data_IF_505334622896
#
_entry.id   IF_505334622896
#
_cell.length_a   1.000
_cell.length_b   1.000
_cell.length_c   1.000
_cell.angle_alpha   90.00
_cell.angle_beta   90.00
_cell.angle_gamma   90.00
#
_symmetry.space_group_name_H-M   'P 1'
#
loop_
_entity.id
_entity.type
_entity.pdbx_description
1 polymer ?
#
# COMPACT_ATOMS: atom_id res chain seq x y z
N UNK A 1 -75.04 -6.72 6.48
CA UNK A 1 -74.31 -7.68 6.78
C UNK A 1 -73.12 -6.95 7.88
N UNK A 2 -72.97 -6.76 9.00
CA UNK A 2 -72.84 -7.55 9.83
C UNK A 2 -71.68 -8.54 9.84
N UNK A 3 -70.38 -9.01 10.47
CA UNK A 3 -70.25 -8.47 11.94
C UNK A 3 -68.52 -9.43 11.79
N UNK A 4 -68.05 -8.66 12.48
CA UNK A 4 -67.16 -9.13 13.76
C UNK A 4 -66.12 -10.60 13.25
N UNK A 5 -64.37 -10.16 13.08
CA UNK A 5 -63.82 -10.37 14.94
C UNK A 5 -62.09 -10.53 14.58
N UNK A 6 -61.00 -9.28 14.98
CA UNK A 6 -60.67 -9.20 16.14
C UNK A 6 -60.06 -10.53 16.28
N UNK A 7 -58.76 -10.91 16.60
CA UNK A 7 -57.76 -10.52 17.83
C UNK A 7 -56.14 -10.90 17.33
N UNK A 8 -55.23 -9.92 17.35
CA UNK A 8 -54.61 -9.37 18.97
C UNK A 8 -53.61 -10.11 19.06
N UNK A 9 -52.22 -10.15 19.73
CA UNK A 9 -51.79 -9.90 20.78
C UNK A 9 -50.14 -10.21 20.20
N UNK A 10 -49.63 -9.11 20.56
CA UNK A 10 -48.41 -8.60 21.68
C UNK A 10 -47.65 -9.54 22.37
N UNK A 11 -46.20 -9.80 22.27
CA UNK A 11 -45.44 -8.58 23.23
C UNK A 11 -44.30 -8.32 22.82
N UNK A 12 -43.76 -7.13 23.10
CA UNK A 12 -42.38 -6.48 23.49
C UNK A 12 -42.52 -6.29 24.56
N UNK A 13 -40.79 -6.83 25.35
CA UNK A 13 -40.47 -7.14 26.50
C UNK A 13 -39.16 -6.72 26.95
N UNK A 14 -38.30 -5.30 27.56
CA UNK A 14 -37.48 -5.11 28.01
C UNK A 14 -37.21 -5.99 29.27
N UNK A 15 -35.87 -6.22 29.10
CA UNK A 15 -35.19 -6.44 30.72
C UNK A 15 -33.64 -5.81 30.72
N UNK A 16 -34.09 -4.94 31.63
CA UNK A 16 -32.63 -4.39 31.98
C UNK A 16 -32.17 -4.96 33.65
N UNK A 17 -31.13 -5.25 33.92
CA UNK A 17 -29.69 -4.82 34.79
C UNK A 17 -29.97 -6.06 36.32
N UNK A 18 -28.91 -6.60 36.27
CA UNK A 18 -28.50 -6.73 37.72
C UNK A 18 -28.07 -8.12 38.89
N UNK A 19 -26.90 -8.26 39.20
CA UNK A 19 -26.05 -8.77 40.11
C UNK A 19 -25.72 -9.91 40.05
N UNK A 20 -24.38 -9.98 40.75
CA UNK A 20 -23.34 -10.85 41.48
C UNK A 20 -23.38 -12.73 41.24
N UNK A 21 -21.73 -12.49 40.98
CA UNK A 21 -21.06 -13.29 40.99
C UNK A 21 -21.28 -14.48 42.40
N UNK A 22 -20.83 -15.71 41.96
CA UNK A 22 -19.77 -16.10 43.14
C UNK A 22 -18.03 -17.05 42.11
N UNK A 23 -17.45 -16.62 43.03
CA UNK A 23 -16.13 -17.20 43.33
C UNK A 23 -16.51 -18.65 42.85
N UNK A 24 -15.66 -19.11 42.10
CA UNK A 24 -15.00 -20.18 42.15
C UNK A 24 -13.35 -20.34 42.37
N UNK A 25 -12.35 -20.77 43.00
CA UNK A 25 -11.07 -20.77 43.48
C UNK A 25 -10.54 -21.46 42.88
N UNK A 26 -9.68 -21.74 42.17
CA UNK A 26 -8.26 -22.48 42.20
C UNK A 26 -6.99 -21.88 41.93
N UNK A 27 -5.93 -22.02 43.03
CA UNK A 27 -4.73 -21.66 42.95
C UNK A 27 -3.43 -22.09 42.77
N UNK A 28 -2.49 -21.35 41.88
CA UNK A 28 -1.36 -20.89 41.31
C UNK A 28 -0.80 -22.21 40.79
N UNK A 29 -0.12 -22.10 39.47
CA UNK A 29 1.10 -22.06 39.42
C UNK A 29 1.72 -20.58 39.13
N UNK A 30 2.66 -19.74 39.92
CA UNK A 30 3.70 -18.90 40.11
C UNK A 30 5.00 -19.48 38.92
N UNK A 31 4.98 -18.20 38.50
CA UNK A 31 6.47 -18.38 36.96
C UNK A 31 6.05 -18.97 35.83
N UNK A 32 5.92 -17.80 34.88
CA UNK A 32 6.37 -17.42 33.75
C UNK A 32 6.36 -16.04 33.77
N UNK A 33 7.35 -15.17 34.62
CA UNK A 33 7.83 -13.53 34.14
C UNK A 33 8.55 -13.84 32.67
N UNK A 34 7.79 -13.76 31.65
CA UNK A 34 8.56 -13.49 30.48
C UNK A 34 7.50 -14.12 29.60
N UNK A 35 6.74 -12.86 29.34
CA UNK A 35 5.81 -12.31 27.51
C UNK A 35 6.85 -11.47 27.15
N UNK A 36 7.28 -12.26 25.94
CA UNK A 36 8.19 -11.59 24.91
C UNK A 36 7.46 -9.95 24.68
N UNK A 37 7.89 -9.27 24.95
CA UNK A 37 7.28 -7.73 24.48
C UNK A 37 7.46 -7.37 22.54
N UNK A 38 6.93 -8.16 22.29
CA UNK A 38 7.10 -8.33 20.79
C UNK A 38 5.94 -6.79 20.17
N UNK A 39 6.14 -5.85 20.71
CA UNK A 39 5.89 -4.81 19.23
C UNK A 39 7.19 -5.13 18.47
N UNK A 40 6.92 -5.54 17.60
CA UNK A 40 8.16 -5.23 16.54
C UNK A 40 8.40 -3.87 16.47
N UNK A 41 9.02 -3.20 17.13
CA UNK A 41 9.12 -2.02 16.62
C UNK A 41 9.71 -1.69 15.36
N UNK A 42 9.68 -1.17 14.49
CA UNK A 42 10.02 -0.40 13.15
C UNK A 42 11.82 -0.25 13.82
N UNK A 43 12.64 -1.31 13.59
CA UNK A 43 13.85 -1.38 13.61
C UNK A 43 14.39 0.10 13.10
N UNK A 44 15.40 1.09 14.28
CA UNK A 44 16.04 1.51 13.94
C UNK A 44 17.29 1.14 13.54
N UNK A 45 17.92 1.71 12.88
CA UNK A 45 19.52 0.90 12.99
C UNK A 45 20.07 1.05 14.26
N UNK A 46 21.16 -0.21 14.06
CA UNK A 46 21.99 0.01 15.61
C UNK A 46 22.45 1.12 16.36
N UNK A 47 22.01 2.37 15.41
CA UNK A 47 22.19 3.44 16.21
C UNK A 47 20.57 4.19 17.23
N UNK A 48 19.46 3.47 16.87
CA UNK A 48 18.24 4.28 17.45
C UNK A 48 17.62 4.79 16.05
N UNK A 49 18.28 5.34 15.03
CA UNK A 49 17.75 6.45 14.53
C UNK A 49 16.86 5.32 13.15
N UNK A 50 16.08 5.96 12.99
CA UNK A 50 14.77 5.59 11.79
C UNK A 50 15.10 6.52 10.48
N UNK A 51 15.24 5.51 9.13
CA UNK A 51 15.53 5.99 7.95
C UNK A 51 14.66 6.94 7.57
N UNK A 52 14.67 8.20 6.82
CA UNK A 52 13.96 9.57 6.67
C UNK A 52 12.58 8.75 5.89
N UNK A 53 12.31 7.54 5.17
CA UNK A 53 11.11 7.07 5.13
C UNK A 53 10.68 6.35 5.94
N UNK A 54 10.89 5.57 7.10
CA UNK A 54 10.18 5.16 8.36
C UNK A 54 10.09 6.79 9.21
N UNK A 55 10.46 7.97 9.26
CA UNK A 55 9.99 9.26 9.50
C UNK A 55 9.10 9.92 8.98
N UNK A 56 9.13 9.42 7.43
CA UNK A 56 7.41 10.26 6.95
C UNK A 56 6.11 9.03 7.33
N UNK A 57 6.51 8.09 7.32
CA UNK A 57 5.68 7.29 8.19
C UNK A 57 4.92 8.01 9.51
N UNK A 58 6.12 8.05 10.37
CA UNK A 58 5.51 8.41 11.34
C UNK A 58 5.19 10.18 11.34
N UNK A 59 5.64 10.78 10.73
CA UNK A 59 4.87 12.33 10.39
C UNK A 59 3.63 12.68 10.33
N UNK A 60 3.22 11.44 9.22
CA UNK A 60 1.51 11.61 8.29
C UNK A 60 0.60 10.92 9.19
N UNK A 61 0.62 9.73 9.93
CA UNK A 61 -0.37 8.70 10.84
C UNK A 61 -0.88 8.90 11.74
N UNK A 62 -2.18 9.14 12.73
CA UNK A 62 -2.14 8.90 13.69
C UNK A 62 -2.51 7.63 14.04
N UNK A 63 -2.10 7.32 15.61
CA UNK A 63 -2.08 6.31 16.70
C UNK A 63 -3.22 5.60 16.64
N UNK A 64 -3.28 4.38 15.82
CA UNK A 64 -4.39 2.92 16.14
C UNK A 64 -4.05 2.11 15.34
N UNK A 65 -2.85 0.73 16.17
CA UNK A 65 -3.18 -0.03 15.09
C UNK A 65 -2.91 -1.27 16.10
N UNK A 66 -4.18 -2.52 16.05
CA UNK A 66 -4.12 -3.54 16.74
C UNK A 66 -3.40 -4.72 15.48
N UNK A 67 -2.25 -4.90 16.55
CA UNK A 67 -1.26 -6.02 16.07
C UNK A 67 -1.86 -7.86 15.31
N UNK A 68 -2.72 -7.11 14.29
CA UNK A 68 -2.91 -8.68 14.13
C UNK A 68 -2.96 -9.19 12.50
N UNK A 69 -2.24 -8.04 11.98
CA UNK A 69 -2.05 -8.57 10.33
C UNK A 69 -0.62 -8.30 10.33
N UNK A 70 0.00 -7.86 11.27
CA UNK A 70 1.57 -7.30 10.40
C UNK A 70 2.44 -8.52 10.34
N UNK A 71 2.23 -9.95 11.04
CA UNK A 71 3.04 -10.98 11.23
C UNK A 71 3.00 -11.47 9.27
N UNK A 72 1.78 -11.73 8.86
CA UNK A 72 1.55 -12.45 7.59
C UNK A 72 1.75 -10.98 6.74
N UNK A 73 2.13 -10.02 7.10
CA UNK A 73 2.41 -8.72 5.93
C UNK A 73 3.92 -8.87 5.53
N UNK A 74 4.34 -9.36 6.57
CA UNK A 74 6.40 -9.26 6.78
C UNK A 74 6.19 -10.51 5.74
N UNK A 75 5.71 -11.28 5.95
CA UNK A 75 5.65 -12.95 5.63
C UNK A 75 5.51 -13.02 3.94
N UNK A 76 4.33 -12.33 3.29
CA UNK A 76 3.94 -11.58 2.04
C UNK A 76 4.87 -10.74 1.29
N UNK A 77 5.47 -9.96 2.27
CA UNK A 77 6.62 -8.76 1.55
C UNK A 77 8.06 -8.90 1.29
N UNK A 78 7.96 -10.10 2.17
CA UNK A 78 9.41 -10.51 2.39
C UNK A 78 10.18 -9.35 3.42
N UNK A 79 11.74 -9.63 3.34
CA UNK A 79 12.84 -8.73 4.34
C UNK A 79 13.23 -7.62 3.39
N UNK A 80 12.86 -7.23 2.10
CA UNK A 80 13.62 -6.36 1.11
C UNK A 80 12.78 -5.54 1.07
N UNK A 81 11.55 -5.96 1.22
CA UNK A 81 10.77 -4.43 0.64
C UNK A 81 10.03 -3.47 2.16
N UNK A 82 9.82 -2.56 2.13
CA UNK A 82 9.82 -1.28 2.66
C UNK A 82 7.73 -1.38 3.16
N UNK A 83 7.44 -1.95 4.21
CA UNK A 83 6.53 -1.66 4.24
C UNK A 83 5.73 -0.31 4.71
N UNK A 84 4.78 0.10 4.51
CA UNK A 84 3.80 1.42 4.64
C UNK A 84 2.24 0.86 5.34
N UNK A 85 1.98 1.06 6.48
CA UNK A 85 0.89 0.91 6.75
C UNK A 85 -0.18 1.73 6.38
N UNK A 86 -1.34 0.88 5.74
CA UNK A 86 -2.35 1.56 4.86
C UNK A 86 -1.99 2.06 2.97
N UNK A 87 -0.47 2.01 2.83
CA UNK A 87 -0.38 1.94 1.49
C UNK A 87 0.22 1.34 0.60
N UNK A 88 0.71 -0.33 1.50
CA UNK A 88 1.31 -1.00 0.39
C UNK A 88 2.27 -1.67 0.78
N UNK A 89 3.11 -2.43 0.35
CA UNK A 89 5.16 -2.86 0.82
C UNK A 89 5.09 -2.14 -0.42
N UNK A 90 6.96 -1.61 -0.65
CA UNK A 90 7.24 -1.15 -1.92
C UNK A 90 8.87 -1.57 -1.93
N UNK A 91 9.02 -1.92 -2.99
CA UNK A 91 10.72 -2.14 -3.51
C UNK A 91 11.15 -1.64 -4.63
N UNK A 92 12.40 -1.15 -4.48
CA UNK A 92 13.23 -0.21 -5.63
C UNK A 92 13.99 -1.46 -6.36
N UNK A 93 13.92 -1.84 -7.34
CA UNK A 93 14.54 -2.57 -8.00
C UNK A 93 15.81 -1.80 -8.83
N UNK A 94 16.84 -1.38 -8.60
CA UNK A 94 17.51 -0.42 -9.16
C UNK A 94 18.25 -1.03 -10.93
N UNK A 95 18.10 -1.74 -10.97
CA UNK A 95 18.43 -3.01 -11.91
C UNK A 95 17.56 -2.62 -13.08
N UNK A 96 18.59 -2.05 -14.04
CA UNK A 96 17.82 -1.62 -15.33
C UNK A 96 17.19 -2.23 -16.28
N UNK A 97 15.75 -2.43 -16.60
CA UNK A 97 15.18 -3.70 -17.86
C UNK A 97 14.02 -2.73 -18.22
N UNK A 98 13.72 -3.31 -19.25
CA UNK A 98 12.44 -3.36 -19.50
C UNK A 98 11.02 -3.84 -18.92
N UNK A 99 9.92 -2.87 -19.15
CA UNK A 99 8.83 -2.40 -18.81
C UNK A 99 7.67 -4.00 -17.96
N UNK A 100 7.84 -4.48 -19.27
CA UNK A 100 7.63 -5.88 -19.70
C UNK A 100 7.98 -6.49 -18.23
N UNK A 101 9.64 -6.77 -18.68
CA UNK A 101 10.27 -7.34 -17.88
C UNK A 101 10.14 -7.37 -16.34
N UNK A 102 10.08 -6.29 -16.06
CA UNK A 102 9.67 -5.35 -14.12
C UNK A 102 8.60 -5.75 -14.33
N UNK A 103 7.59 -5.77 -14.51
CA UNK A 103 6.21 -6.16 -14.31
C UNK A 103 6.47 -8.10 -14.34
N UNK A 104 6.90 -8.59 -15.15
CA UNK A 104 7.29 -10.54 -14.67
C UNK A 104 7.88 -10.56 -13.48
N UNK A 105 8.88 -9.84 -13.41
CA UNK A 105 10.08 -10.01 -12.06
C UNK A 105 8.73 -9.77 -10.70
N UNK A 106 8.07 -8.63 -10.17
CA UNK A 106 7.63 -8.00 -9.30
C UNK A 106 5.99 -9.04 -9.33
N UNK A 107 5.25 -10.07 -10.04
CA UNK A 107 4.76 -10.71 -10.22
C UNK A 107 5.35 -12.16 -10.10
N UNK A 108 6.85 -12.05 -9.90
CA UNK A 108 7.43 -13.15 -9.63
C UNK A 108 7.69 -12.91 -8.33
N UNK A 109 7.74 -11.99 -7.38
CA UNK A 109 7.81 -11.21 -6.46
C UNK A 109 6.47 -11.63 -5.28
N UNK A 110 5.06 -12.01 -5.67
CA UNK A 110 3.96 -11.47 -5.28
C UNK A 110 3.37 -10.64 -5.30
N UNK A 111 3.80 -9.84 -6.16
CA UNK A 111 3.18 -8.65 -5.88
C UNK A 111 3.24 -7.93 -8.26
N UNK A 112 2.89 -6.66 -8.20
CA UNK A 112 2.87 -5.70 -8.88
C UNK A 112 3.75 -4.74 -9.17
N UNK A 113 3.82 -4.50 -10.69
CA UNK A 113 4.08 -2.54 -10.36
C UNK A 113 4.20 -1.93 -9.62
N UNK A 114 4.67 -0.94 -9.54
CA UNK A 114 3.56 -0.10 -8.05
C UNK A 114 2.84 0.98 -8.86
N UNK A 115 1.19 1.37 -8.36
CA UNK A 115 0.71 1.84 -8.93
C UNK A 115 0.39 2.83 -7.92
N UNK A 116 0.79 3.90 -8.06
CA UNK A 116 0.69 5.31 -7.27
C UNK A 116 -0.98 5.42 -7.29
N UNK A 117 -1.31 5.67 -6.13
CA UNK A 117 -3.01 6.08 -5.54
C UNK A 117 -2.73 6.69 -4.65
N UNK A 118 -2.02 7.71 -4.57
CA UNK A 118 -1.75 9.05 -3.44
C UNK A 118 -0.41 9.80 -3.84
N UNK A 119 -1.19 11.03 -3.00
CA UNK A 119 0.34 12.02 -2.91
C UNK A 119 1.28 11.08 -1.77
N UNK A 120 0.85 10.64 -0.84
CA UNK A 120 1.91 10.42 0.12
C UNK A 120 2.56 8.86 -0.20
N UNK A 121 2.18 8.16 -1.32
CA UNK A 121 2.84 7.42 -1.79
C UNK A 121 3.98 7.81 -2.91
N UNK A 122 3.62 8.80 -3.69
CA UNK A 122 4.59 9.17 -4.58
C UNK A 122 5.63 9.83 -4.13
N UNK A 123 5.28 10.56 -2.72
CA UNK A 123 6.40 11.33 -1.81
C UNK A 123 7.00 10.20 -1.31
N UNK A 124 7.05 9.17 -0.89
CA UNK A 124 7.61 7.81 -0.43
C UNK A 124 8.24 7.36 -1.21
N UNK A 125 7.88 6.66 -2.61
CA UNK A 125 8.52 6.71 -3.95
C UNK A 125 9.88 7.47 -4.28
N UNK A 126 9.84 8.68 -4.19
CA UNK A 126 10.42 10.21 -4.70
C UNK A 126 11.51 10.12 -3.40
N UNK A 127 11.15 9.69 -2.40
CA UNK A 127 12.37 10.01 -1.12
C UNK A 127 13.41 8.38 -1.74
N UNK A 128 12.92 7.34 -1.98
CA UNK A 128 13.26 5.96 -2.15
C UNK A 128 14.55 6.01 -3.44
N UNK A 129 13.64 7.13 -4.33
CA UNK A 129 14.84 7.42 -5.47
C UNK A 129 15.76 8.19 -5.00
N UNK A 130 15.65 9.22 -4.08
CA UNK A 130 16.24 10.24 -4.33
C UNK A 130 17.61 9.60 -3.01
N UNK A 131 17.35 8.45 -2.28
CA UNK A 131 18.28 7.83 -1.30
C UNK A 131 18.85 6.84 -2.02
N UNK A 132 19.01 6.39 -3.57
CA UNK A 132 19.34 5.54 -4.12
C UNK A 132 19.65 6.05 -5.34
N UNK A 133 19.83 7.91 -5.50
CA UNK A 133 20.58 8.21 -6.29
C UNK A 133 19.66 7.78 -7.64
N UNK A 134 18.55 7.52 -8.10
CA UNK A 134 17.90 7.05 -8.96
C UNK A 134 16.98 8.11 -9.79
N UNK A 135 17.19 8.73 -10.94
CA UNK A 135 16.68 9.56 -11.59
C UNK A 135 15.18 9.71 -12.38
N UNK A 136 15.17 7.72 -12.37
CA UNK A 136 13.12 7.07 -12.68
C UNK A 136 13.20 5.83 -12.63
N UNK A 137 12.14 5.55 -12.05
CA UNK A 137 11.79 3.81 -11.91
C UNK A 137 10.24 4.33 -12.68
N UNK A 138 10.22 2.53 -13.80
CA UNK A 138 9.05 1.70 -13.92
C UNK A 138 8.03 1.96 -12.84
N UNK A 139 6.76 2.75 -13.15
CA UNK A 139 5.17 2.22 -12.70
C UNK A 139 4.36 0.77 -13.48
N UNK A 140 3.12 1.06 -12.53
CA UNK A 140 1.99 -0.21 -13.03
C UNK A 140 1.52 0.92 -13.84
N UNK A 141 1.50 1.54 -14.54
CA UNK A 141 0.68 2.53 -15.74
C UNK A 141 1.43 2.48 -17.38
N UNK A 142 -0.05 1.94 -18.07
CA UNK A 142 0.26 2.06 -19.46
C UNK A 142 -0.79 2.54 -20.24
N UNK A 143 -0.87 2.99 -21.57
CA UNK A 143 -1.57 3.04 -22.46
C UNK A 143 -1.93 2.48 -23.24
N UNK A 144 -1.24 1.01 -23.81
CA UNK A 144 -1.04 0.07 -24.20
C UNK A 144 -2.82 -0.58 -25.29
N UNK A 145 -3.44 -0.64 -24.23
CA UNK A 145 -4.65 -0.97 -25.21
C UNK A 145 -5.29 -0.04 -26.07
N UNK A 146 -5.39 1.48 -25.58
CA UNK A 146 -5.83 2.58 -26.59
C UNK A 146 -4.74 4.00 -26.39
N UNK A 147 -4.36 4.68 -27.22
CA UNK A 147 -3.53 5.43 -26.97
C UNK A 147 -3.90 6.39 -26.51
N UNK A 148 -3.47 7.18 -25.58
CA UNK A 148 -4.14 8.48 -24.07
C UNK A 148 -5.05 7.77 -23.42
N UNK A 149 -5.20 6.57 -23.81
CA UNK A 149 -6.39 5.88 -22.69
C UNK A 149 -5.41 5.44 -21.87
N UNK A 150 -4.84 5.67 -20.30
CA UNK A 150 -4.24 5.72 -19.67
C UNK A 150 -4.48 4.37 -18.31
N UNK A 151 -4.00 3.34 -18.35
CA UNK A 151 -5.04 2.35 -17.50
C UNK A 151 -3.53 1.42 -16.37
N UNK A 152 -3.72 1.33 -15.47
CA UNK A 152 -2.95 0.27 -14.33
C UNK A 152 -2.83 -0.72 -14.79
N UNK A 153 -1.72 -2.15 -14.13
CA UNK A 153 -1.83 -3.12 -14.10
C UNK A 153 -2.69 -3.95 -13.87
N UNK A 154 -3.65 -3.47 -13.41
CA UNK A 154 -5.08 -4.09 -12.80
C UNK A 154 -6.08 -3.59 -13.44
N UNK A 155 -5.92 -3.27 -14.77
CA UNK A 155 -7.36 -3.40 -15.51
C UNK A 155 -7.80 -1.70 -15.15
N UNK A 156 -7.79 -1.04 -13.73
CA UNK A 156 -8.85 -0.18 -13.76
C UNK A 156 -7.95 1.94 -14.16
N UNK A 157 -8.63 2.98 -14.81
CA UNK A 157 -7.99 3.47 -15.44
C UNK A 157 -7.43 4.26 -14.24
N UNK A 158 -6.22 5.38 -14.75
CA UNK A 158 -5.44 6.07 -14.14
C UNK A 158 -6.06 6.86 -13.22
N UNK A 159 -6.91 7.32 -13.43
CA UNK A 159 -8.02 8.63 -13.23
C UNK A 159 -8.46 7.77 -11.75
N UNK A 160 -8.78 6.65 -11.89
CA UNK A 160 -9.75 5.74 -11.03
C UNK A 160 -8.76 5.64 -9.43
N UNK A 161 -7.22 5.88 -9.83
CA UNK A 161 -6.47 5.35 -8.74
C UNK A 161 -6.87 6.57 -7.61
N UNK A 162 -7.40 7.70 -7.88
CA UNK A 162 -7.30 9.18 -7.36
C UNK A 162 -5.72 9.59 -7.34
N UNK A 163 -4.51 9.55 -8.36
CA UNK A 163 -3.13 9.78 -8.85
C UNK A 163 -3.33 9.73 -10.26
N UNK A 164 -2.87 10.98 -10.92
CA UNK A 164 -3.00 11.42 -12.19
C UNK A 164 -2.19 11.91 -12.51
N UNK A 165 -0.99 12.62 -11.76
CA UNK A 165 -0.17 13.41 -11.86
C UNK A 165 1.04 13.19 -12.58
N UNK A 166 1.19 13.69 -13.96
CA UNK A 166 2.06 14.08 -15.21
C UNK A 166 2.51 14.92 -14.94
N UNK A 167 4.27 15.07 -15.18
CA UNK A 167 5.18 16.22 -14.52
C UNK A 167 4.86 17.41 -15.08
N UNK A 168 5.28 18.14 -14.62
CA UNK A 168 5.19 19.73 -14.94
C UNK A 168 6.43 20.26 -15.52
N UNK A 169 7.50 19.49 -15.53
CA UNK A 169 9.16 20.14 -15.97
C UNK A 169 9.26 19.82 -17.36
N UNK A 170 8.32 18.68 -17.53
CA UNK A 170 8.32 18.86 -19.27
C UNK A 170 7.06 18.93 -19.83
N UNK A 171 7.06 19.97 -20.73
CA UNK A 171 5.52 20.34 -21.64
C UNK A 171 4.65 19.30 -22.04
N UNK A 172 3.40 19.11 -22.12
CA UNK A 172 2.73 18.67 -22.23
C UNK A 172 2.53 16.83 -21.88
N UNK A 173 3.22 16.86 -20.91
CA UNK A 173 3.56 14.73 -20.59
C UNK A 173 1.79 14.73 -20.36
N UNK A 174 1.43 12.79 -21.09
CA UNK A 174 2.39 12.51 -21.48
C UNK A 174 2.15 12.95 -23.11
N UNK A 175 3.40 12.96 -23.85
CA UNK A 175 3.29 13.14 -24.86
C UNK A 175 3.36 12.33 -25.85
N UNK A 176 3.69 10.98 -25.95
CA UNK A 176 3.80 10.05 -26.77
C UNK A 176 4.91 10.79 -27.81
N UNK A 177 6.17 11.13 -27.94
CA UNK A 177 7.32 11.42 -28.38
C UNK A 177 7.56 10.20 -29.39
N UNK A 178 7.45 10.46 -30.87
CA UNK A 178 7.47 9.62 -31.45
C UNK A 178 6.60 8.67 -31.83
N UNK A 179 5.61 8.41 -31.13
CA UNK A 179 4.18 7.56 -31.23
C UNK A 179 4.81 6.12 -30.89
N UNK A 180 5.41 6.37 -29.51
CA UNK A 180 6.29 4.65 -28.97
C UNK A 180 6.16 4.74 -27.36
N UNK A 181 5.65 5.84 -26.53
CA UNK A 181 5.98 5.77 -25.04
C UNK A 181 4.61 5.30 -24.76
N UNK A 182 4.94 4.50 -23.84
CA UNK A 182 3.35 3.96 -23.73
C UNK A 182 3.17 2.94 -22.32
N UNK A 183 4.43 3.50 -21.43
CA UNK A 183 4.73 2.98 -20.83
C UNK A 183 4.63 4.32 -18.66
N UNK A 184 4.21 4.16 -18.02
CA UNK A 184 4.85 5.22 -17.59
C UNK A 184 5.92 4.84 -16.28
N UNK A 185 6.69 6.08 -16.41
CA UNK A 185 7.82 6.22 -14.86
C UNK A 185 7.36 6.94 -13.98
N UNK A 186 7.81 6.95 -12.78
CA UNK A 186 8.01 8.37 -11.78
C UNK A 186 9.56 8.81 -12.15
N UNK A 187 9.31 10.38 -12.37
CA UNK A 187 10.22 10.92 -12.16
C UNK A 187 11.14 11.11 -11.16
N UNK A 188 12.13 11.56 -10.62
CA UNK A 188 13.19 11.80 -9.16
C UNK A 188 12.30 13.28 -8.07
N UNK A 189 12.15 14.32 -9.90
CA UNK A 189 11.45 15.53 -9.50
C UNK A 189 10.15 15.22 -9.46
N UNK A 190 9.38 14.59 -9.45
CA UNK A 190 7.84 14.61 -9.16
C UNK A 190 6.95 14.07 -10.38
N UNK A 191 6.01 13.57 -9.90
CA UNK A 191 5.35 13.58 -11.04
C UNK A 191 5.51 12.29 -12.26
N UNK A 192 4.55 11.94 -13.25
CA UNK A 192 4.94 10.78 -14.74
C UNK A 192 5.45 11.46 -15.31
N UNK A 193 5.82 10.58 -16.27
CA UNK A 193 5.98 10.83 -17.65
C UNK A 193 6.35 9.29 -18.20
N UNK A 194 5.67 9.68 -19.60
CA UNK A 194 5.48 8.33 -20.71
C UNK A 194 7.10 7.79 -21.05
N UNK A 195 7.23 6.77 -21.50
CA UNK A 195 8.65 6.48 -21.84
C UNK A 195 8.37 5.08 -23.03
N UNK A 196 9.16 4.80 -24.07
CA UNK A 196 9.12 3.98 -24.74
C UNK A 196 9.52 2.13 -23.98
N UNK A 197 8.43 1.64 -24.00
CA UNK A 197 8.60 0.51 -22.75
C UNK A 197 9.41 -0.61 -22.91
N UNK A 198 10.33 -0.13 -24.00
CA UNK A 198 11.54 -1.11 -24.04
C UNK A 198 12.66 -0.39 -23.71
N UNK A 199 12.99 0.84 -23.20
CA UNK A 199 13.68 1.39 -22.62
C UNK A 199 14.61 0.55 -21.39
N UNK A 200 15.16 0.35 -21.07
CA UNK A 200 15.97 -0.01 -19.32
C UNK A 200 15.68 0.79 -18.29
N UNK A 201 15.22 0.82 -17.37
CA UNK A 201 15.00 1.74 -16.58
C UNK A 201 14.57 0.88 -15.02
N UNK A 202 14.83 1.48 -13.75
CA UNK A 202 14.71 1.00 -12.72
C UNK A 202 13.05 0.76 -12.54
N UNK A 203 12.75 -0.08 -11.34
CA UNK A 203 11.34 -0.24 -11.24
C UNK A 203 10.85 -0.43 -9.61
N UNK A 204 9.86 0.10 -9.09
CA UNK A 204 9.21 0.02 -8.26
C UNK A 204 8.73 -1.53 -8.14
N UNK A 205 8.31 -2.05 -7.52
CA UNK A 205 7.30 -3.97 -7.05
C UNK A 205 6.40 -3.07 -5.67
N UNK A 206 5.49 -3.60 -6.15
CA UNK A 206 4.38 -3.02 -4.90
C UNK A 206 3.50 -4.36 -4.61
N UNK A 207 3.52 -4.56 -3.32
CA UNK A 207 2.31 -5.61 -2.81
C UNK A 207 1.51 -5.19 -1.96
N UNK A 208 0.13 -5.57 -2.40
CA UNK A 208 -0.90 -4.84 -1.78
C UNK A 208 -1.35 -5.56 -0.37
N UNK A 209 -1.56 -5.24 1.00
CA UNK A 209 -1.23 -5.34 1.98
C UNK A 209 -2.58 -5.32 2.57
#
# INVERSE_FOLDING_TARGET
>A
MLRYMLVLLYVITYCTANTESPIGTDTAINGLTDFPTAASKLLPNANGNLSPAQQVIYIYGPRQWKMQDGINLIEKAGSDYLITPGMGAHKLHARKVPWNKARRICIQEGGHLAVINSNSEEKLLLHILEENKIDRAWLGVHDLYEEGDWNTITDESLEATGYSKWTLKIANEPDNHNGKQHCGVLLKDGGMDDTECTAAVAFFCEITV
#
